data_IF_847105814135
#
_entry.id   IF_847105814135
#
_cell.length_a   1.000
_cell.length_b   1.000
_cell.length_c   1.000
_cell.angle_alpha   90.00
_cell.angle_beta   90.00
_cell.angle_gamma   90.00
#
_symmetry.space_group_name_H-M   'P 1'
#
loop_
_entity.id
_entity.type
_entity.pdbx_description
1 polymer ?
#
# COMPACT_ATOMS: atom_id res chain seq x y z
N UNK A 1 0.13 -17.94 -10.42
CA UNK A 1 1.10 -17.15 -9.70
C UNK A 1 0.83 -15.91 -11.33
N UNK A 2 0.78 -14.99 -10.37
CA UNK A 2 0.50 -13.43 -11.60
C UNK A 2 2.08 -13.41 -12.04
N UNK A 3 1.79 -12.96 -13.30
CA UNK A 3 2.60 -12.54 -14.19
C UNK A 3 3.20 -10.83 -13.71
N UNK A 4 4.35 -11.23 -12.74
CA UNK A 4 4.89 -10.29 -12.59
C UNK A 4 5.65 -8.82 -13.08
N UNK A 5 5.48 -8.75 -14.65
CA UNK A 5 5.52 -7.90 -14.68
C UNK A 5 3.85 -7.35 -15.59
N UNK A 6 3.16 -7.79 -15.84
CA UNK A 6 1.59 -7.47 -15.80
C UNK A 6 1.56 -7.26 -14.54
N UNK A 7 2.28 -7.14 -13.38
CA UNK A 7 1.52 -6.42 -12.20
C UNK A 7 2.19 -4.95 -12.11
N UNK A 8 3.23 -4.81 -12.51
CA UNK A 8 3.79 -3.91 -12.34
C UNK A 8 3.38 -2.77 -13.57
N UNK A 9 2.70 -3.55 -14.70
CA UNK A 9 2.12 -2.49 -15.84
C UNK A 9 0.62 -2.23 -15.61
N UNK A 10 0.02 -3.14 -15.21
CA UNK A 10 -1.20 -3.07 -14.76
C UNK A 10 -1.26 -1.39 -13.83
N UNK A 11 -0.02 -1.92 -12.52
CA UNK A 11 -0.02 -0.77 -11.45
C UNK A 11 0.05 0.98 -11.88
N UNK A 12 1.26 0.87 -13.24
CA UNK A 12 1.54 2.03 -13.73
C UNK A 12 0.57 2.61 -15.10
N UNK A 13 -0.14 1.78 -15.38
CA UNK A 13 -1.60 2.37 -15.63
C UNK A 13 -2.39 3.10 -15.13
N UNK A 14 -2.72 2.92 -13.93
CA UNK A 14 -4.24 3.51 -13.19
C UNK A 14 -3.15 4.99 -13.13
N UNK A 15 -1.96 5.06 -13.37
CA UNK A 15 -1.49 6.79 -13.65
C UNK A 15 -1.32 7.53 -14.61
N UNK A 16 -0.03 6.42 -15.52
CA UNK A 16 0.68 6.84 -16.39
C UNK A 16 0.16 5.95 -18.09
N UNK A 17 0.38 6.82 -18.98
CA UNK A 17 0.04 5.86 -20.10
C UNK A 17 1.27 5.72 -20.82
N UNK A 18 1.37 4.04 -21.11
CA UNK A 18 2.95 3.29 -21.49
C UNK A 18 2.45 2.83 -23.17
N UNK A 19 3.77 3.13 -24.12
CA UNK A 19 3.95 2.94 -25.03
C UNK A 19 4.36 1.33 -25.10
N UNK A 20 4.39 0.99 -26.74
CA UNK A 20 4.52 -0.64 -26.91
C UNK A 20 5.81 -1.06 -26.64
N UNK A 21 6.89 0.10 -26.36
CA UNK A 21 8.13 -0.14 -26.10
C UNK A 21 8.53 -0.08 -24.66
N UNK A 22 7.71 0.64 -24.15
CA UNK A 22 7.89 0.45 -22.46
C UNK A 22 7.54 -0.51 -22.03
N UNK A 23 6.33 -1.34 -22.61
CA UNK A 23 5.56 -2.69 -21.53
C UNK A 23 6.78 -3.49 -22.70
N UNK A 24 7.24 -3.21 -23.44
CA UNK A 24 8.40 -4.21 -23.66
C UNK A 24 9.91 -4.07 -22.66
N UNK A 25 10.27 -2.97 -22.00
CA UNK A 25 11.60 -2.71 -21.61
C UNK A 25 10.77 -3.21 -20.16
N UNK A 26 9.66 -3.42 -19.74
CA UNK A 26 9.35 -4.13 -18.36
C UNK A 26 8.84 -5.49 -18.24
N UNK A 27 9.03 -6.00 -19.53
CA UNK A 27 8.70 -7.60 -19.77
C UNK A 27 10.34 -7.97 -19.93
N UNK A 28 11.25 -7.03 -20.19
CA UNK A 28 12.51 -7.34 -20.28
C UNK A 28 13.53 -7.65 -18.86
N UNK A 29 12.95 -6.88 -17.90
CA UNK A 29 13.18 -6.80 -16.68
C UNK A 29 13.30 -7.98 -15.75
N UNK A 30 14.81 -8.48 -15.27
CA UNK A 30 14.78 -9.76 -14.71
C UNK A 30 14.52 -9.21 -12.93
N UNK A 31 14.18 -10.03 -12.22
CA UNK A 31 13.50 -10.33 -11.05
C UNK A 31 13.61 -11.95 -10.05
N UNK A 32 13.94 -11.66 -8.98
CA UNK A 32 13.54 -12.69 -8.19
C UNK A 32 12.69 -12.66 -6.71
N UNK A 33 11.97 -13.88 -6.81
CA UNK A 33 10.49 -13.90 -6.45
C UNK A 33 11.06 -14.49 -4.46
N UNK A 34 10.83 -13.62 -3.59
CA UNK A 34 10.97 -13.78 -2.30
C UNK A 34 9.61 -13.79 -1.50
N UNK A 35 9.30 -15.05 -1.48
CA UNK A 35 7.90 -15.33 -0.37
C UNK A 35 8.41 -15.16 0.83
N UNK A 36 7.63 -14.41 1.91
CA UNK A 36 7.35 -14.05 2.77
C UNK A 36 6.26 -14.26 3.95
N UNK A 37 7.14 -15.05 4.82
CA UNK A 37 6.14 -15.20 6.41
C UNK A 37 5.39 -14.40 7.23
N UNK A 38 4.14 -14.48 7.71
CA UNK A 38 3.57 -13.29 8.56
C UNK A 38 4.76 -12.75 9.45
N UNK A 39 4.50 -11.21 9.77
CA UNK A 39 5.94 -10.72 10.11
C UNK A 39 6.92 -10.77 9.73
N UNK A 40 7.21 -11.32 8.54
CA UNK A 40 8.76 -11.56 7.93
C UNK A 40 9.30 -9.94 7.49
N UNK A 41 10.32 -9.86 8.42
CA UNK A 41 10.84 -8.67 7.35
C UNK A 41 11.16 -8.65 5.92
N UNK A 42 11.04 -8.04 5.08
CA UNK A 42 11.80 -7.95 3.95
C UNK A 42 12.87 -7.05 3.82
N UNK A 43 12.55 -6.02 4.50
CA UNK A 43 13.88 -5.11 4.19
C UNK A 43 13.72 -4.28 5.73
N UNK A 44 15.26 -4.05 6.32
CA UNK A 44 15.16 -3.55 7.44
C UNK A 44 15.72 -2.34 7.79
N UNK A 45 15.09 -1.18 8.36
CA UNK A 45 15.46 0.18 9.15
C UNK A 45 17.53 0.09 9.16
N UNK A 46 17.55 0.93 7.90
CA UNK A 46 19.06 1.18 8.18
C UNK A 46 20.22 -0.09 6.82
N UNK A 47 19.40 -0.89 6.48
CA UNK A 47 19.84 -1.96 5.18
C UNK A 47 19.74 -0.76 4.05
N UNK A 48 21.10 -1.57 2.96
CA UNK A 48 21.26 -0.73 1.83
C UNK A 48 20.70 -1.11 0.47
N UNK A 49 19.59 -1.68 0.36
CA UNK A 49 18.87 -2.55 -0.67
C UNK A 49 19.78 -2.38 -1.86
N UNK A 50 19.78 -3.27 -3.21
CA UNK A 50 20.35 -3.25 -4.23
C UNK A 50 19.08 -3.77 -5.59
N UNK A 51 18.03 -3.61 -4.65
CA UNK A 51 16.76 -4.26 -5.51
C UNK A 51 15.63 -3.45 -4.76
N UNK A 52 14.74 -2.88 -5.44
CA UNK A 52 13.23 -2.53 -5.18
C UNK A 52 12.16 -3.97 -5.53
N UNK A 53 11.39 -3.87 -4.39
CA UNK A 53 10.44 -5.02 -4.34
C UNK A 53 8.88 -4.17 -4.93
N UNK A 54 8.27 -5.41 -5.61
CA UNK A 54 7.23 -5.52 -5.94
C UNK A 54 6.50 -6.03 -5.12
N UNK A 55 5.25 -5.63 -4.72
CA UNK A 55 4.22 -6.94 -3.77
C UNK A 55 3.26 -7.45 -5.11
N UNK A 56 3.64 -8.90 -5.37
CA UNK A 56 2.77 -9.72 -6.50
C UNK A 56 1.87 -10.72 -5.44
N UNK A 57 1.54 -10.75 -4.36
CA UNK A 57 0.92 -11.30 -3.90
C UNK A 57 0.79 -10.70 -2.06
N UNK A 58 -0.73 -11.11 -1.61
CA UNK A 58 -1.19 -10.50 0.06
C UNK A 58 -0.77 -8.72 0.18
N UNK A 59 0.36 -8.29 1.25
CA UNK A 59 0.56 -7.22 1.82
C UNK A 59 1.25 -7.24 2.56
N UNK A 60 2.26 -6.41 2.32
CA UNK A 60 3.65 -5.50 2.95
C UNK A 60 2.96 -3.75 3.83
N UNK A 61 3.40 -3.93 5.23
CA UNK A 61 3.35 -2.88 6.06
C UNK A 61 4.50 -2.02 6.05
N UNK A 62 4.83 -0.77 6.01
CA UNK A 62 6.15 -0.14 6.96
C UNK A 62 6.14 0.08 7.62
N UNK A 63 6.72 0.18 8.57
CA UNK A 63 7.12 0.46 10.48
C UNK A 63 8.78 1.32 10.09
N UNK A 64 7.95 1.95 11.28
CA UNK A 64 9.67 2.20 12.04
C UNK A 64 9.52 1.38 13.46
N UNK A 65 10.73 0.62 13.98
CA UNK A 65 11.33 -0.09 15.23
C UNK A 65 11.55 1.06 16.00
N UNK A 66 10.78 1.18 17.26
CA UNK A 66 10.39 1.80 18.31
C UNK A 66 11.62 1.08 19.47
N UNK A 67 12.81 2.37 20.08
CA UNK A 67 13.32 1.88 20.87
C UNK A 67 13.26 0.65 21.92
N UNK A 68 12.03 0.53 22.08
CA UNK A 68 11.04 -0.43 23.16
C UNK A 68 11.24 -2.07 22.16
N UNK A 69 11.50 -1.59 20.94
CA UNK A 69 11.63 -2.74 19.91
C UNK A 69 9.76 -2.96 19.41
N UNK A 70 8.85 -2.05 19.80
CA UNK A 70 7.82 -2.34 19.10
C UNK A 70 7.66 -1.47 18.06
N UNK A 71 7.01 -2.09 17.07
CA UNK A 71 6.55 -1.53 15.53
C UNK A 71 5.50 -0.52 15.55
N UNK A 72 5.92 0.76 15.01
CA UNK A 72 4.94 1.91 14.45
C UNK A 72 4.70 1.57 12.79
N UNK A 73 3.51 1.17 13.06
CA UNK A 73 3.35 0.92 11.72
C UNK A 73 2.57 2.00 10.70
N UNK A 74 3.44 2.57 9.40
CA UNK A 74 2.98 4.11 8.92
C UNK A 74 2.03 3.66 7.55
N UNK A 75 2.40 3.28 6.87
CA UNK A 75 1.31 2.63 6.00
C UNK A 75 1.05 1.19 5.32
N UNK A 76 0.05 0.77 4.54
CA UNK A 76 0.09 -0.37 3.85
C UNK A 76 0.41 -0.67 2.50
N UNK A 77 0.73 -1.69 2.06
CA UNK A 77 1.32 -2.03 0.50
C UNK A 77 0.48 -3.25 0.31
N UNK A 78 -0.11 -2.76 -1.43
CA UNK A 78 -0.89 -4.15 -1.93
C UNK A 78 -0.17 -4.82 -2.98
N UNK A 79 -0.51 -5.39 -3.39
CA UNK A 79 -0.55 -5.69 -5.11
C UNK A 79 -0.45 -5.04 -6.10
N UNK A 80 0.72 -4.68 -6.44
CA UNK A 80 1.09 -3.72 -7.55
C UNK A 80 1.74 -2.37 -6.89
N UNK A 81 1.93 -2.59 -5.73
CA UNK A 81 2.72 -1.52 -5.03
C UNK A 81 4.31 -1.40 -5.03
N UNK A 82 5.19 -0.18 -4.73
CA UNK A 82 6.34 -0.62 -4.99
C UNK A 82 6.96 0.13 -3.84
N UNK A 83 6.84 -0.40 -2.24
CA UNK A 83 7.12 0.24 -1.23
C UNK A 83 8.32 0.58 -0.97
N UNK A 84 9.64 0.05 -1.33
CA UNK A 84 10.77 1.20 -1.56
C UNK A 84 11.30 1.55 -3.08
N UNK A 85 10.81 2.03 -3.88
CA UNK A 85 10.58 2.57 -4.80
C UNK A 85 12.07 3.57 -5.04
N UNK A 86 11.69 4.31 -3.97
CA UNK A 86 12.65 5.72 -3.54
C UNK A 86 14.43 4.68 -3.14
N UNK A 87 14.83 3.44 -2.62
CA UNK A 87 15.85 2.73 -2.46
C UNK A 87 16.51 2.93 -3.70
N UNK A 88 16.24 3.27 -4.91
CA UNK A 88 16.84 3.01 -6.12
C UNK A 88 17.65 4.36 -6.41
N UNK A 89 17.46 5.82 -5.08
CA UNK A 89 18.14 6.90 -5.31
C UNK A 89 18.75 7.42 -4.11
N UNK A 90 18.32 6.10 -2.77
CA UNK A 90 18.27 6.98 -1.50
C UNK A 90 19.52 5.41 -1.02
N UNK A 91 20.34 5.57 -0.94
CA UNK A 91 21.36 4.62 0.22
C UNK A 91 20.91 3.77 1.00
N UNK A 92 20.45 4.48 1.57
CA UNK A 92 19.94 3.44 3.31
C UNK A 92 18.71 3.71 3.41
N UNK A 93 18.12 2.89 4.41
CA UNK A 93 16.32 2.79 4.24
C UNK A 93 15.60 3.01 5.72
N UNK A 94 15.23 4.51 5.63
CA UNK A 94 14.77 5.12 6.67
C UNK A 94 13.57 4.47 7.18
N UNK A 95 13.24 2.97 6.68
CA UNK A 95 11.83 2.51 7.35
C UNK A 95 12.70 0.74 7.22
N UNK A 96 11.33 0.07 7.78
CA UNK A 96 11.58 -1.00 7.13
C UNK A 96 10.26 -1.48 6.92
N UNK A 97 10.41 -2.76 6.52
CA UNK A 97 8.95 -3.42 5.53
C UNK A 97 9.03 -4.81 5.69
N UNK A 98 7.74 -5.38 5.94
CA UNK A 98 7.42 -6.80 6.69
C UNK A 98 5.79 -7.25 5.93
N UNK A 99 5.69 -8.23 5.86
CA UNK A 99 4.56 -9.22 5.13
C UNK A 99 3.49 -8.90 6.42
N UNK A 100 2.18 -9.16 5.79
CA UNK A 100 0.77 -9.03 6.92
C UNK A 100 0.66 -10.03 6.62
N UNK A 101 0.37 -10.92 7.12
CA UNK A 101 -0.03 -12.29 6.79
C UNK A 101 1.11 -12.48 5.39
N UNK A 102 0.84 -13.98 4.93
CA UNK A 102 1.62 -14.66 3.66
C UNK A 102 1.95 -13.55 2.58
N UNK A 103 3.13 -12.84 2.39
CA UNK A 103 2.85 -12.15 0.89
C UNK A 103 3.97 -12.90 -0.03
N UNK A 104 4.16 -12.62 -1.37
CA UNK A 104 5.00 -12.67 -2.65
C UNK A 104 5.52 -11.35 -2.75
N UNK A 105 6.56 -11.08 -2.66
CA UNK A 105 7.59 -9.87 -3.57
C UNK A 105 8.25 -9.83 -5.11
N UNK A 106 8.34 -9.30 -5.83
CA UNK A 106 9.66 -9.37 -6.76
C UNK A 106 10.76 -8.56 -6.49
N UNK A 107 11.74 -8.80 -6.29
CA UNK A 107 13.29 -8.10 -6.71
C UNK A 107 13.58 -7.54 -7.47
N UNK A 108 13.62 -6.37 -7.85
CA UNK A 108 14.32 -5.94 -9.28
C UNK A 108 14.80 -5.21 -8.98
N UNK A 109 16.61 -5.63 -9.75
CA UNK A 109 17.67 -4.98 -9.34
C UNK A 109 17.41 -3.21 -10.07
N UNK A 110 18.20 -2.91 -8.97
CA UNK A 110 18.21 -1.11 -9.03
C UNK A 110 19.14 -0.88 -10.39
N UNK A 111 20.21 -1.56 -10.58
CA UNK A 111 20.51 -1.15 -11.48
C UNK A 111 20.29 -1.49 -12.93
N UNK A 112 18.84 -2.01 -13.09
CA UNK A 112 18.50 -2.79 -14.74
C UNK A 112 17.04 -1.40 -14.27
N UNK A 113 16.68 -1.22 -13.42
CA UNK A 113 15.48 -0.16 -13.22
C UNK A 113 16.20 1.53 -13.53
N UNK A 114 17.34 1.01 -13.41
CA UNK A 114 18.23 2.81 -13.82
C UNK A 114 18.42 2.51 -15.33
N UNK A 115 18.90 1.86 -15.92
CA UNK A 115 19.33 1.17 -17.16
C UNK A 115 17.60 1.38 -17.91
N UNK A 116 17.15 0.43 -17.22
CA UNK A 116 15.31 0.99 -18.23
C UNK A 116 14.72 3.00 -18.03
N UNK A 117 15.46 3.32 -17.30
CA UNK A 117 14.92 4.48 -17.16
C UNK A 117 15.95 5.38 -17.76
N UNK A 118 17.32 5.59 -18.15
CA UNK A 118 17.57 6.01 -19.01
C UNK A 118 17.59 5.48 -20.62
N UNK A 119 17.22 4.07 -20.76
CA UNK A 119 16.40 4.02 -22.15
C UNK A 119 14.92 4.17 -22.52
N UNK A 120 14.77 4.67 -21.20
CA UNK A 120 12.97 5.39 -21.17
C UNK A 120 12.75 6.03 -20.32
N UNK A 121 12.72 7.25 -20.39
CA UNK A 121 12.66 8.25 -19.45
C UNK A 121 11.31 8.23 -19.31
N UNK A 122 10.39 7.64 -20.17
CA UNK A 122 8.79 7.93 -19.64
C UNK A 122 8.50 7.05 -18.64
N UNK A 123 9.03 5.97 -18.41
CA UNK A 123 9.00 4.86 -17.42
C UNK A 123 9.96 5.30 -15.82
N UNK A 124 10.78 6.27 -15.91
CA UNK A 124 11.50 7.12 -14.81
C UNK A 124 9.88 8.26 -14.28
N UNK A 125 10.05 8.75 -15.11
CA UNK A 125 8.33 9.84 -14.75
C UNK A 125 7.39 8.83 -14.10
N UNK A 126 7.35 8.04 -14.67
CA UNK A 126 6.00 6.71 -14.07
C UNK A 126 6.16 6.38 -12.71
N UNK A 127 7.45 5.67 -12.74
CA UNK A 127 8.17 5.41 -10.75
C UNK A 127 7.82 6.23 -10.09
N UNK A 128 8.74 7.87 -10.99
CA UNK A 128 8.86 8.93 -9.95
C UNK A 128 7.22 9.08 -9.29
N UNK A 129 6.36 9.33 -10.26
CA UNK A 129 4.98 9.89 -9.65
C UNK A 129 4.37 8.91 -8.78
N UNK A 130 4.66 7.02 -8.43
CA UNK A 130 4.65 6.45 -7.85
C UNK A 130 4.83 6.76 -5.93
N UNK A 131 6.18 6.97 -6.34
CA UNK A 131 6.72 7.68 -5.01
C UNK A 131 6.26 9.06 -4.92
N UNK A 132 5.64 10.09 -5.37
CA UNK A 132 4.49 10.89 -5.48
C UNK A 132 3.18 10.47 -4.34
N UNK A 133 2.88 10.13 -5.04
CA UNK A 133 1.60 9.15 -4.30
C UNK A 133 1.58 8.62 -3.29
N UNK A 134 3.02 7.63 -3.14
CA UNK A 134 2.86 7.48 -1.83
C UNK A 134 3.36 8.13 -0.71
N UNK A 135 4.37 9.06 -1.14
CA UNK A 135 4.35 10.76 -0.07
C UNK A 135 3.10 11.32 0.21
N UNK A 136 2.08 11.32 -0.95
CA UNK A 136 0.65 12.12 -0.66
C UNK A 136 0.10 11.45 0.51
N UNK A 137 -0.15 9.90 0.30
CA UNK A 137 -0.22 8.61 1.08
C UNK A 137 0.02 9.08 2.70
N UNK A 138 1.06 9.38 2.92
CA UNK A 138 2.13 9.31 4.22
C UNK A 138 1.82 10.91 4.69
N UNK A 139 1.39 11.81 4.09
CA UNK A 139 0.76 13.28 4.36
C UNK A 139 -0.66 13.44 4.79
N UNK A 140 -1.19 12.63 3.94
CA UNK A 140 -2.79 12.68 4.74
C UNK A 140 -2.85 11.49 5.79
N UNK A 141 -2.48 10.52 6.05
CA UNK A 141 -2.47 9.73 6.80
C UNK A 141 -1.37 10.74 8.47
N UNK A 142 -0.60 11.50 7.95
CA UNK A 142 -0.55 12.45 9.31
C UNK A 142 -1.23 13.17 9.95
N UNK A 143 -2.24 13.97 8.91
CA UNK A 143 -3.49 14.86 8.83
C UNK A 143 -4.36 13.70 9.27
N UNK A 144 -4.84 12.94 9.26
CA UNK A 144 -5.58 11.83 9.31
C UNK A 144 -5.16 11.68 11.20
N UNK A 145 -4.50 11.69 11.22
CA UNK A 145 -3.71 10.67 12.56
C UNK A 145 -3.63 12.16 13.85
N UNK A 146 -3.79 12.94 12.79
CA UNK A 146 -3.52 14.53 13.95
C UNK A 146 -4.90 15.34 14.75
N UNK A 147 -5.92 16.09 13.05
CA UNK A 147 -6.71 16.38 13.12
C UNK A 147 -8.18 15.63 13.08
N UNK A 148 -8.70 14.38 12.99
CA UNK A 148 -9.66 13.34 12.74
C UNK A 148 -9.84 12.45 14.52
N UNK A 149 -11.05 12.81 14.62
CA UNK A 149 -11.88 11.47 15.61
C UNK A 149 -11.54 10.09 15.56
N UNK A 150 -11.05 9.35 16.51
CA UNK A 150 -10.49 8.30 16.17
C UNK A 150 -11.42 7.33 15.38
N UNK A 151 -12.60 7.48 15.40
CA UNK A 151 -13.91 7.02 14.60
C UNK A 151 -13.42 7.24 12.77
N UNK A 152 -13.72 8.31 12.85
CA UNK A 152 -13.00 9.03 10.97
C UNK A 152 -11.57 8.74 10.51
N UNK A 153 -10.56 8.49 12.23
CA UNK A 153 -9.38 8.18 11.41
C UNK A 153 -9.48 6.85 10.85
N UNK A 154 -10.48 5.56 11.21
CA UNK A 154 -10.19 4.33 11.14
C UNK A 154 -11.31 4.52 9.93
N UNK A 155 -12.79 4.84 9.85
CA UNK A 155 -13.12 5.15 8.50
C UNK A 155 -11.99 5.40 7.58
N UNK A 156 -11.36 6.40 7.54
CA UNK A 156 -10.50 7.36 6.32
C UNK A 156 -9.81 5.97 6.13
N UNK A 157 -9.00 5.24 6.69
CA UNK A 157 -7.99 4.05 6.48
C UNK A 157 -8.41 2.99 5.65
N UNK A 158 -9.85 2.64 6.43
CA UNK A 158 -10.38 1.82 5.67
C UNK A 158 -11.26 2.09 3.98
N UNK A 159 -11.28 3.34 3.64
CA UNK A 159 -12.07 4.02 2.52
C UNK A 159 -11.08 3.94 2.06
N UNK A 160 -9.50 4.41 2.49
CA UNK A 160 -8.03 4.47 1.42
C UNK A 160 -7.76 2.93 0.92
N UNK A 161 -7.71 2.29 1.79
CA UNK A 161 -7.17 1.04 1.61
C UNK A 161 -8.30 0.04 0.61
N UNK A 162 -9.38 0.33 1.04
CA UNK A 162 -10.42 -0.03 -0.52
C UNK A 162 -10.87 -0.03 -1.57
N UNK A 163 -10.77 1.83 -1.29
CA UNK A 163 -10.73 2.51 -2.80
C UNK A 163 -9.44 2.25 -3.77
N UNK A 164 -7.80 2.05 -2.88
CA UNK A 164 -6.77 1.29 -3.85
C UNK A 164 -7.27 -0.12 -4.35
N UNK A 165 -7.84 -0.83 -3.43
CA UNK A 165 -7.62 -2.15 -3.79
C UNK A 165 -8.81 -2.22 -4.73
N UNK A 166 -9.74 -1.43 -5.31
CA UNK A 166 -10.74 -1.45 -6.09
C UNK A 166 -10.15 -1.06 -7.76
N UNK A 167 -9.41 0.15 -7.49
CA UNK A 167 -8.44 0.11 -8.33
C UNK A 167 -7.46 -0.84 -9.21
N UNK A 168 -6.87 -1.48 -8.30
CA UNK A 168 -6.23 -2.54 -8.45
C UNK A 168 -6.53 -3.57 -8.72
N UNK A 169 -8.20 -3.97 -8.76
CA UNK A 169 -9.01 -5.21 -9.16
C UNK A 169 -8.85 -6.53 -8.04
N UNK A 170 -8.09 -5.81 -6.52
CA UNK A 170 -8.30 -6.75 -5.88
C UNK A 170 -9.39 -6.73 -4.33
N UNK A 171 -10.52 -6.47 -5.36
CA UNK A 171 -12.30 -6.21 -4.68
C UNK A 171 -12.74 -7.32 -4.76
N UNK A 172 -13.56 -8.07 -3.74
CA UNK A 172 -14.62 -8.98 -4.44
C UNK A 172 -16.28 -8.24 -4.29
N UNK A 173 -16.87 -7.62 -5.02
CA UNK A 173 -18.16 -7.12 -4.71
C UNK A 173 -17.47 -5.80 -4.00
N UNK A 174 -18.26 -5.67 -2.58
CA UNK A 174 -18.19 -4.41 -1.81
C UNK A 174 -17.25 -5.59 -0.83
N UNK A 175 -16.22 -6.17 -0.74
CA UNK A 175 -15.31 -6.36 0.31
C UNK A 175 -13.90 -6.76 -0.51
N UNK A 176 -12.93 -6.96 0.55
CA UNK A 176 -11.75 -7.59 0.37
C UNK A 176 -10.83 -7.94 1.38
N UNK A 177 -9.83 -8.69 1.35
CA UNK A 177 -9.28 -9.04 1.96
C UNK A 177 -8.39 -8.11 2.58
N UNK A 178 -7.83 -7.98 3.81
CA UNK A 178 -7.30 -7.18 4.75
C UNK A 178 -6.65 -7.53 6.02
N UNK A 179 -5.95 -8.79 5.91
CA UNK A 179 -4.82 -9.76 7.12
C UNK A 179 -4.53 -8.77 7.68
N UNK A 180 -5.05 -7.47 8.52
CA UNK A 180 -4.81 -6.27 9.56
C UNK A 180 -4.72 -6.71 11.07
N UNK A 181 -4.04 -7.13 11.79
CA UNK A 181 -4.61 -7.46 12.95
C UNK A 181 -4.81 -5.94 13.72
N UNK A 182 -5.69 -5.67 14.74
CA UNK A 182 -6.00 -4.87 15.55
C UNK A 182 -4.69 -4.44 16.18
N UNK A 183 -4.19 -4.95 16.61
CA UNK A 183 -2.80 -4.60 17.60
C UNK A 183 -2.25 -3.68 15.91
N UNK A 184 -1.68 -3.77 14.87
CA UNK A 184 -0.98 -3.38 13.79
C UNK A 184 -2.40 -2.35 13.22
N UNK A 185 -3.50 -2.22 13.35
CA UNK A 185 -4.28 -1.03 13.32
C UNK A 185 -4.11 -0.41 14.44
N UNK A 186 -3.91 -0.34 15.71
CA UNK A 186 -3.70 0.36 16.54
C UNK A 186 -2.45 1.25 16.53
N UNK A 187 -0.92 0.27 16.43
CA UNK A 187 0.00 0.85 15.86
C UNK A 187 -0.31 1.73 14.99
N UNK A 188 -0.80 1.54 13.69
CA UNK A 188 -1.03 2.58 12.58
C UNK A 188 -1.89 4.13 13.26
N UNK A 189 -2.72 3.85 13.83
CA UNK A 189 -3.89 4.64 13.90
C UNK A 189 -3.63 5.79 15.08
N UNK A 190 -2.38 5.34 16.02
CA UNK A 190 -2.44 5.94 17.69
C UNK A 190 -3.42 5.33 18.30
N UNK A 191 -3.87 3.97 18.30
CA UNK A 191 -4.46 3.67 19.12
C UNK A 191 -4.38 2.60 20.23
N UNK A 192 -5.01 2.33 21.24
CA UNK A 192 -4.89 0.94 22.09
C UNK A 192 -5.46 0.14 21.34
N UNK A 193 -5.34 -1.21 21.50
CA UNK A 193 -6.45 -2.59 20.71
C UNK A 193 -7.56 -2.06 21.69
N UNK A 194 -7.92 -2.08 22.77
CA UNK A 194 -9.39 -1.59 23.10
C UNK A 194 -10.24 -0.55 22.78
N UNK A 195 -9.11 0.23 22.40
CA UNK A 195 -9.80 1.54 21.62
C UNK A 195 -9.94 1.60 20.30
N UNK A 196 -9.11 0.25 19.75
CA UNK A 196 -9.67 -0.02 18.07
C UNK A 196 -10.59 -1.47 18.20
N UNK A 197 -11.29 -1.74 19.35
CA UNK A 197 -12.30 -2.94 19.20
C UNK A 197 -13.45 -2.38 19.37
N UNK A 198 -13.53 -1.17 19.82
CA UNK A 198 -14.74 -0.63 20.18
C UNK A 198 -15.03 0.51 19.13
N UNK A 199 -14.42 0.95 18.01
CA UNK A 199 -13.83 1.71 17.07
C UNK A 199 -14.12 1.15 15.92
N UNK A 200 -14.04 -0.16 16.14
CA UNK A 200 -14.52 -1.23 15.08
C UNK A 200 -16.42 -1.47 15.48
N UNK A 201 -16.66 -1.73 15.92
CA UNK A 201 -17.97 -2.18 16.87
C UNK A 201 -19.06 -1.11 16.42
N UNK A 202 -18.20 0.84 16.98
CA UNK A 202 -19.36 1.68 16.57
C UNK A 202 -19.60 2.17 14.58
N UNK A 203 -18.19 1.56 14.27
CA UNK A 203 -18.52 1.90 12.73
C UNK A 203 -19.02 0.47 12.44
N UNK A 204 -19.04 -0.72 12.68
CA UNK A 204 -20.39 -1.88 12.29
C UNK A 204 -21.51 -1.56 13.00
N UNK A 205 -21.73 -0.52 14.21
CA UNK A 205 -23.29 -0.19 14.51
C UNK A 205 -23.52 1.10 13.38
N UNK A 206 -22.99 1.74 12.35
CA UNK A 206 -23.32 3.05 11.94
C UNK A 206 -23.67 1.92 10.32
N UNK A 207 -23.45 0.58 10.67
CA UNK A 207 -23.90 -0.24 8.80
C UNK A 207 -23.13 0.36 7.78
N UNK A 208 -21.99 0.95 7.86
CA UNK A 208 -21.28 1.34 6.82
C UNK A 208 -20.04 0.17 6.08
N UNK A 209 -19.77 -0.42 7.45
CA UNK A 209 -18.75 -1.25 6.93
C UNK A 209 -18.97 -2.84 8.04
N UNK A 210 -18.34 -3.46 7.84
CA UNK A 210 -18.08 -4.68 8.67
C UNK A 210 -16.40 -4.91 8.67
N UNK A 211 -15.84 -5.91 9.41
CA UNK A 211 -14.11 -5.99 9.66
C UNK A 211 -14.29 -7.44 10.56
N UNK A 212 -13.93 -8.14 9.90
CA UNK A 212 -14.04 -9.27 10.64
C UNK A 212 -13.34 -10.61 9.90
N UNK A 213 -12.41 -11.20 10.68
CA UNK A 213 -11.55 -12.31 9.71
C UNK A 213 -10.50 -12.06 9.13
N UNK A 214 -10.03 -10.51 9.10
CA UNK A 214 -8.98 -10.14 8.15
C UNK A 214 -9.94 -9.61 6.33
N UNK A 215 -11.08 -10.00 6.70
CA UNK A 215 -11.69 -9.06 5.31
C UNK A 215 -13.17 -8.00 5.95
N UNK A 216 -12.20 -7.18 5.28
CA UNK A 216 -13.45 -5.30 4.93
C UNK A 216 -14.37 -5.63 4.02
N UNK A 217 -15.32 -5.15 4.63
CA UNK A 217 -16.70 -4.95 3.43
C UNK A 217 -17.32 -3.71 3.32
N UNK A 218 -17.54 -3.04 2.70
CA UNK A 218 -17.90 -1.97 2.88
C UNK A 218 -19.76 -1.87 2.36
N UNK A 219 -20.55 -1.68 3.25
CA UNK A 219 -21.95 -1.76 3.25
C UNK A 219 -22.58 -0.63 2.44
N UNK A 220 -21.86 0.87 2.76
CA UNK A 220 -22.56 2.16 2.42
C UNK A 220 -21.48 2.78 2.53
N UNK A 221 -21.16 3.34 0.95
CA UNK A 221 -19.47 3.88 1.21
C UNK A 221 -19.77 5.24 1.02
N UNK A 222 -21.00 6.19 0.41
CA UNK A 222 -21.30 7.53 0.50
C UNK A 222 -21.03 7.22 2.77
N UNK A 223 -21.79 6.76 3.18
CA UNK A 223 -21.91 6.79 4.81
C UNK A 223 -20.17 6.58 5.05
N UNK A 224 -19.26 5.51 4.44
CA UNK A 224 -18.22 5.52 5.33
C UNK A 224 -17.19 6.53 4.83
N UNK A 225 -17.57 7.30 3.79
CA UNK A 225 -16.44 8.28 3.29
C UNK A 225 -16.96 9.33 3.86
N UNK A 226 -18.26 9.35 4.41
CA UNK A 226 -18.74 11.16 5.13
C UNK A 226 -18.12 10.69 6.62
N UNK A 227 -18.19 9.65 7.18
CA UNK A 227 -17.58 9.57 8.69
C UNK A 227 -16.26 9.64 8.39
N UNK A 228 -15.15 8.96 7.52
CA UNK A 228 -14.02 9.33 7.54
C UNK A 228 -13.36 10.60 6.97
N UNK A 229 -14.33 11.01 6.16
CA UNK A 229 -13.85 12.42 6.01
C UNK A 229 -12.97 12.47 4.44
N UNK A 230 -13.46 11.16 4.04
CA UNK A 230 -12.30 10.47 2.71
C UNK A 230 -12.92 11.27 1.31
N UNK A 231 -11.74 11.91 1.20
CA UNK A 231 -11.62 12.25 -0.46
C UNK A 231 -10.56 11.49 -1.34
N UNK A 232 -10.65 10.84 -2.21
CA UNK A 232 -9.77 10.36 -2.94
C UNK A 232 -8.42 11.15 -3.65
N UNK A 233 -8.67 12.77 -3.91
CA UNK A 233 -8.03 13.53 -4.91
C UNK A 233 -6.33 13.27 -4.53
N UNK A 234 -5.85 13.10 -3.12
CA UNK A 234 -4.57 12.72 -3.00
C UNK A 234 -4.03 11.65 -3.80
N UNK A 235 -4.61 10.46 -3.93
CA UNK A 235 -4.09 9.26 -4.63
C UNK A 235 -4.04 9.52 -6.22
N UNK A 236 -4.27 10.03 -7.05
CA UNK A 236 -3.64 10.65 -8.36
C UNK A 236 -4.32 10.09 -9.46
N UNK A 237 -5.43 9.42 -8.87
CA UNK A 237 -5.30 8.07 -9.88
C UNK A 237 -6.45 8.95 -11.24
N UNK A 238 -5.83 8.21 -12.56
CA UNK A 238 -6.13 8.66 -13.76
C UNK A 238 -7.66 8.15 -13.96
N UNK A 239 -8.38 6.80 -13.16
CA UNK A 239 -9.43 6.50 -13.36
C UNK A 239 -10.15 6.25 -11.55
N UNK A 240 -11.09 7.03 -11.76
CA UNK A 240 -11.84 6.56 -10.59
C UNK A 240 -12.90 5.04 -10.29
N UNK A 241 -13.05 4.22 -9.78
CA UNK A 241 -13.55 3.14 -10.15
C UNK A 241 -15.08 3.40 -9.87
N UNK A 242 -15.92 2.54 -10.72
CA UNK A 242 -17.18 2.48 -10.67
C UNK A 242 -18.23 2.33 -9.61
N UNK A 243 -18.15 3.40 -9.19
CA UNK A 243 -19.13 3.73 -7.85
C UNK A 243 -20.83 3.55 -8.03
#
# INVERSE_FOLDING_TARGET
MKDVHRVLIDKLREHSRLSADDLTAIRNLSFTLRELESSEDLIRQGETPKGAALVVQGMVGRYHLQRNGRRQFLSFHMVGDLPDAQGVFLERMDHSLCAIGHAVTAIIPHREILRMFEARPGLGFAIWRETLVDAAIFREAITNNSARTMKARMAHLFCELFYRAEVSKLTDGNSMQLPISLAQLGDTLGMAIATVNRTISSLRASKTMDFRYGVLTIRNWQGLAKIGEFDPGYLHLKRAPAR
#
